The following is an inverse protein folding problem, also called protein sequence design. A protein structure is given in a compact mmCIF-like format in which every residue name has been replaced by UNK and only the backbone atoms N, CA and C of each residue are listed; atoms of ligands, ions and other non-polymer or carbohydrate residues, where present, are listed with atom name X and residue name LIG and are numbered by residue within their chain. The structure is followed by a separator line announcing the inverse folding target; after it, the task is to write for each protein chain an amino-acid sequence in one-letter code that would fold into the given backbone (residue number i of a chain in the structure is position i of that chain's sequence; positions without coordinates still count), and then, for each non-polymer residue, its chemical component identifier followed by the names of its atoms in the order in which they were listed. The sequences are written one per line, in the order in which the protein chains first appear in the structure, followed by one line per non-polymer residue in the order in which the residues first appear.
data_IF_805064446532
#
_entry.id   IF_805064446532
#
_cell.length_a   1.000
_cell.length_b   1.000
_cell.length_c   1.000
_cell.angle_alpha   90.00
_cell.angle_beta   90.00
_cell.angle_gamma   90.00
#
_symmetry.space_group_name_H-M   'P 1'
#
loop_
_entity.id
_entity.type
_entity.pdbx_description
1 polymer ?
#
# COMPACT_ATOMS: atom_id res chain seq x y z
N UNK A 1 7.88 -43.98 -65.56
CA UNK A 1 6.86 -43.28 -65.54
C UNK A 1 6.89 -42.16 -64.08
N UNK A 2 6.38 -41.29 -64.34
CA UNK A 2 6.27 -39.96 -63.19
C UNK A 2 7.21 -39.10 -62.99
N UNK A 3 7.60 -38.35 -63.46
CA UNK A 3 7.31 -37.10 -63.10
C UNK A 3 8.47 -36.21 -61.69
N UNK A 4 9.25 -35.52 -61.25
CA UNK A 4 9.24 -34.50 -62.13
C UNK A 4 8.96 -33.19 -60.66
N UNK A 5 9.53 -32.69 -60.90
CA UNK A 5 8.65 -31.24 -59.20
C UNK A 5 10.21 -30.53 -58.71
N UNK A 6 10.89 -29.62 -59.63
CA UNK A 6 10.95 -28.04 -59.33
C UNK A 6 11.56 -28.29 -57.69
N UNK A 7 12.74 -27.13 -57.88
CA UNK A 7 13.61 -26.20 -56.81
C UNK A 7 12.51 -25.03 -56.27
N UNK A 8 11.92 -25.05 -55.19
CA UNK A 8 11.80 -23.98 -54.64
C UNK A 8 12.86 -23.24 -53.20
N UNK A 9 13.51 -22.15 -53.80
CA UNK A 9 14.05 -21.26 -53.45
C UNK A 9 12.80 -20.67 -52.16
N UNK A 10 12.70 -21.03 -50.93
CA UNK A 10 12.55 -20.37 -49.66
C UNK A 10 13.09 -18.66 -49.80
N UNK A 11 12.08 -18.03 -50.14
CA UNK A 11 12.20 -16.47 -49.52
C UNK A 11 12.58 -16.27 -48.33
N UNK A 12 13.63 -15.99 -48.36
CA UNK A 12 13.39 -15.64 -46.51
C UNK A 12 12.48 -14.25 -46.29
N UNK A 13 11.65 -14.67 -45.68
CA UNK A 13 10.56 -14.13 -45.36
C UNK A 13 11.23 -12.57 -44.22
N UNK A 14 11.37 -11.55 -44.77
CA UNK A 14 11.72 -10.23 -44.05
C UNK A 14 10.55 -10.18 -42.69
N UNK A 15 11.07 -10.54 -41.39
CA UNK A 15 10.14 -9.94 -40.05
C UNK A 15 10.39 -8.60 -40.14
N UNK A 16 8.51 -8.14 -40.16
CA UNK A 16 8.58 -6.86 -39.69
C UNK A 16 9.79 -6.31 -38.69
N UNK A 17 10.14 -4.75 -39.15
CA UNK A 17 10.64 -4.91 -37.37
C UNK A 17 9.89 -4.31 -36.67
N UNK A 18 10.34 -5.03 -35.18
CA UNK A 18 10.14 -5.23 -34.05
C UNK A 18 9.67 -3.76 -33.81
N UNK A 19 8.75 -3.84 -33.24
CA UNK A 19 8.30 -2.42 -32.42
C UNK A 19 9.44 -2.12 -31.20
N UNK A 20 9.66 -1.45 -31.64
CA UNK A 20 10.65 -0.67 -30.54
C UNK A 20 9.50 -0.54 -29.53
N UNK A 21 9.55 -1.06 -28.29
CA UNK A 21 8.80 -1.17 -27.12
C UNK A 21 9.03 0.35 -26.87
N UNK A 22 8.57 1.57 -27.06
CA UNK A 22 8.91 2.76 -26.78
C UNK A 22 9.02 2.38 -24.92
N UNK A 23 10.12 2.87 -24.39
CA UNK A 23 10.44 2.30 -23.25
C UNK A 23 9.47 3.11 -22.20
N UNK A 24 8.19 3.29 -21.93
CA UNK A 24 7.61 4.31 -21.42
C UNK A 24 7.74 4.45 -20.23
N UNK A 25 7.95 5.62 -19.39
CA UNK A 25 8.17 6.22 -18.00
C UNK A 25 6.60 6.34 -17.51
N UNK A 26 6.33 6.11 -16.25
CA UNK A 26 5.26 6.66 -15.99
C UNK A 26 4.94 6.79 -14.19
N UNK A 27 4.62 7.89 -13.80
CA UNK A 27 4.93 8.18 -12.21
C UNK A 27 3.67 7.59 -11.84
N UNK A 28 4.41 7.34 -10.58
CA UNK A 28 3.66 7.07 -9.32
C UNK A 28 3.29 7.91 -7.94
N UNK A 29 2.37 7.89 -7.64
CA UNK A 29 1.99 9.03 -6.43
C UNK A 29 1.43 8.37 -5.66
N UNK A 30 2.13 8.18 -4.59
CA UNK A 30 1.66 7.93 -2.88
C UNK A 30 1.46 8.77 -2.09
N UNK A 31 -0.21 9.20 -1.94
CA UNK A 31 -0.58 9.90 -1.45
C UNK A 31 -0.97 9.71 0.43
N UNK A 32 0.10 10.11 0.92
CA UNK A 32 -0.03 9.36 2.62
C UNK A 32 -0.59 10.63 3.14
N UNK A 33 -1.13 10.50 4.71
CA UNK A 33 -1.07 11.76 5.38
C UNK A 33 -0.30 12.47 6.01
N UNK A 34 0.36 13.02 5.00
CA UNK A 34 1.27 13.75 5.82
C UNK A 34 2.75 13.95 4.48
N UNK A 35 2.83 13.10 4.26
CA UNK A 35 3.95 13.15 2.71
C UNK A 35 3.28 12.70 1.19
N UNK A 36 3.18 13.71 0.60
CA UNK A 36 2.96 13.03 -1.07
C UNK A 36 4.13 12.42 -1.60
N UNK A 37 4.85 11.30 -2.15
CA UNK A 37 5.98 11.03 -2.96
C UNK A 37 5.67 10.42 -4.24
N UNK A 38 6.22 10.96 -5.26
CA UNK A 38 5.99 11.08 -6.73
C UNK A 38 7.25 10.14 -7.22
N UNK A 39 7.58 9.38 -7.84
CA UNK A 39 8.10 8.49 -8.62
C UNK A 39 8.28 8.26 -10.23
N UNK A 40 8.99 8.80 -10.73
CA UNK A 40 9.29 8.36 -12.45
C UNK A 40 9.39 6.37 -12.73
N UNK A 41 8.68 6.03 -12.96
CA UNK A 41 8.92 4.06 -13.01
C UNK A 41 9.44 3.76 -14.24
N UNK A 42 9.90 3.32 -14.49
CA UNK A 42 10.82 2.53 -15.92
C UNK A 42 9.64 1.14 -16.01
N UNK A 43 9.98 0.72 -16.75
CA UNK A 43 9.38 -0.63 -17.41
C UNK A 43 10.21 -2.38 -16.43
N UNK A 44 11.35 -1.86 -16.07
CA UNK A 44 11.41 -2.58 -14.72
C UNK A 44 11.27 -2.39 -13.43
N UNK A 45 10.51 -1.58 -12.96
CA UNK A 45 9.74 -1.49 -11.95
C UNK A 45 10.98 -0.78 -11.28
N UNK A 46 12.04 0.02 -11.57
CA UNK A 46 12.59 0.88 -10.53
C UNK A 46 12.57 2.44 -11.13
N UNK A 47 12.61 3.32 -9.72
CA UNK A 47 12.63 4.67 -10.18
C UNK A 47 13.76 4.98 -9.89
N UNK A 48 13.28 6.24 -11.13
CA UNK A 48 14.24 6.96 -11.95
C UNK A 48 14.51 7.81 -11.16
N UNK A 49 13.72 8.66 -11.12
CA UNK A 49 13.36 10.18 -10.53
C UNK A 49 12.70 10.13 -9.28
N UNK A 50 12.61 10.97 -8.02
CA UNK A 50 11.62 10.90 -7.40
C UNK A 50 11.16 12.78 -6.91
N UNK A 51 10.40 13.12 -6.29
CA UNK A 51 10.10 13.90 -5.77
C UNK A 51 9.10 13.82 -4.47
N UNK A 52 9.26 14.73 -3.54
CA UNK A 52 8.47 14.78 -2.39
C UNK A 52 8.04 16.29 -2.08
N UNK A 53 6.66 16.21 -1.24
CA UNK A 53 5.94 17.10 -0.20
C UNK A 53 5.31 16.88 0.48
N UNK A 54 4.85 17.85 1.66
CA UNK A 54 4.15 17.31 2.50
C UNK A 54 2.64 17.84 2.18
N UNK A 55 1.89 16.21 2.57
CA UNK A 55 0.33 16.56 1.86
C UNK A 55 -0.33 18.21 2.84
N UNK A 56 -1.17 18.69 1.82
CA UNK A 56 -1.75 19.77 2.76
C UNK A 56 -3.30 19.56 3.44
N UNK A 57 -3.28 20.65 3.83
CA UNK A 57 -4.59 20.58 4.91
C UNK A 57 -5.92 21.11 4.49
N UNK A 58 -5.58 21.93 3.39
CA UNK A 58 -6.18 23.12 3.17
C UNK A 58 -7.23 22.51 1.93
N UNK A 59 -7.71 20.92 1.99
CA UNK A 59 -8.58 20.10 1.54
C UNK A 59 -8.15 19.40 -0.21
N UNK A 60 -9.36 18.83 -0.87
CA UNK A 60 -9.24 18.26 -2.02
C UNK A 60 -8.14 19.00 -2.80
N UNK A 61 -8.31 19.97 -3.14
CA UNK A 61 -7.33 20.92 -4.35
C UNK A 61 -6.13 21.41 -4.23
N UNK A 62 -6.14 21.66 -2.59
CA UNK A 62 -4.33 21.95 -2.86
C UNK A 62 -3.81 20.09 -2.72
N UNK A 63 -4.42 19.37 -2.59
CA UNK A 63 -3.92 18.47 -2.70
C UNK A 63 -3.68 17.54 -4.07
N UNK A 64 -4.20 18.30 -5.04
CA UNK A 64 -4.08 17.89 -6.41
C UNK A 64 -3.39 19.04 -6.87
N UNK A 65 -3.23 20.45 -6.69
CA UNK A 65 -2.28 21.40 -6.97
C UNK A 65 -0.39 20.95 -6.32
N UNK A 66 -0.64 20.37 -5.32
CA UNK A 66 1.00 19.58 -5.03
C UNK A 66 0.98 18.44 -5.73
N UNK A 67 0.04 17.82 -5.90
CA UNK A 67 0.66 16.42 -6.91
C UNK A 67 1.11 16.96 -8.35
N UNK A 68 -0.12 17.66 -8.72
CA UNK A 68 0.29 18.45 -10.36
C UNK A 68 2.41 19.07 -10.62
N UNK A 69 2.02 19.95 -9.11
CA UNK A 69 3.64 20.62 -9.14
C UNK A 69 4.61 19.54 -9.36
N UNK A 70 4.90 18.32 -7.77
CA UNK A 70 5.42 17.36 -7.80
C UNK A 70 5.95 16.36 -9.32
N UNK A 71 4.33 15.64 -9.96
CA UNK A 71 4.85 15.31 -11.21
C UNK A 71 5.58 16.62 -12.07
N UNK A 72 5.68 17.57 -12.44
CA UNK A 72 5.89 18.65 -13.45
C UNK A 72 7.27 18.75 -12.56
N UNK A 73 7.49 18.39 -11.76
CA UNK A 73 9.13 18.88 -11.56
C UNK A 73 10.10 17.65 -11.00
N UNK A 74 9.38 16.46 -12.21
CA UNK A 74 10.43 15.65 -12.13
C UNK A 74 10.98 15.73 -13.84
N UNK A 75 12.28 15.47 -14.35
CA UNK A 75 12.92 16.20 -15.51
C UNK A 75 12.40 15.32 -16.77
N UNK A 76 11.53 14.03 -16.32
CA UNK A 76 10.97 13.78 -17.57
C UNK A 76 9.26 13.66 -17.53
N UNK A 77 8.75 13.80 -18.65
CA UNK A 77 7.44 13.80 -18.67
C UNK A 77 7.00 12.73 -18.67
N UNK A 78 5.99 12.03 -17.47
CA UNK A 78 5.59 10.75 -17.94
C UNK A 78 4.33 10.53 -18.46
N UNK A 79 4.19 9.31 -19.55
CA UNK A 79 3.12 9.15 -19.99
C UNK A 79 1.82 8.57 -19.59
N UNK A 80 1.42 8.42 -18.31
CA UNK A 80 0.47 8.30 -17.70
C UNK A 80 0.81 8.51 -16.08
N UNK A 81 -0.29 8.66 -15.38
CA UNK A 81 0.68 8.65 -14.13
C UNK A 81 -0.57 7.85 -13.19
N UNK A 82 -0.09 7.15 -11.99
CA UNK A 82 -1.17 6.29 -11.13
C UNK A 82 -0.89 6.69 -9.72
N UNK A 83 -1.95 6.91 -8.93
CA UNK A 83 -1.80 7.64 -7.88
C UNK A 83 -2.60 6.51 -6.89
N UNK A 84 -2.37 5.96 -5.45
CA UNK A 84 -2.71 5.49 -4.44
C UNK A 84 -3.17 6.72 -3.42
N UNK A 85 -4.02 6.22 -3.05
CA UNK A 85 -4.44 7.51 -1.83
C UNK A 85 -5.75 6.67 -0.86
N UNK A 86 -5.18 7.09 0.73
CA UNK A 86 -6.33 6.41 1.35
C UNK A 86 -7.48 6.62 1.13
N UNK A 87 -8.43 5.53 1.72
CA UNK A 87 -9.89 5.27 1.53
C UNK A 87 -10.00 4.50 -0.06
N UNK A 88 -11.74 4.56 0.29
CA UNK A 88 -12.13 3.32 -0.51
C UNK A 88 -12.21 3.89 -1.99
N UNK A 89 -11.44 3.03 -3.07
CA UNK A 89 -11.56 3.86 -4.48
C UNK A 89 -12.18 2.58 -5.16
N UNK A 90 -13.60 3.56 -5.99
CA UNK A 90 -13.89 2.40 -6.74
C UNK A 90 -14.36 2.62 -8.11
N UNK A 91 -14.11 1.85 -9.20
CA UNK A 91 -14.20 2.69 -10.81
C UNK A 91 -13.60 4.11 -11.26
N UNK A 92 -12.46 4.64 -10.19
CA UNK A 92 -11.54 5.26 -10.76
C UNK A 92 -12.21 6.77 -9.61
N UNK A 93 -13.43 6.68 -8.96
CA UNK A 93 -13.75 7.23 -7.71
C UNK A 93 -13.47 7.41 -6.53
N UNK A 94 -13.13 8.24 -5.48
CA UNK A 94 -12.85 8.11 -4.59
C UNK A 94 -14.15 7.85 -3.41
N UNK A 95 -14.75 7.07 -2.98
CA UNK A 95 -15.76 7.14 -1.90
C UNK A 95 -15.63 8.21 -1.01
N UNK A 96 -14.82 7.71 0.09
CA UNK A 96 -14.56 8.25 1.24
C UNK A 96 -13.00 8.23 1.16
N UNK A 97 -12.23 9.38 2.03
CA UNK A 97 -11.38 9.61 2.23
C UNK A 97 -11.18 9.53 3.77
N UNK A 98 -10.84 8.73 4.89
CA UNK A 98 -10.83 9.30 6.49
C UNK A 98 -9.92 9.79 6.54
N UNK A 99 -8.75 10.22 5.85
CA UNK A 99 -7.20 10.32 6.81
C UNK A 99 -6.80 11.86 5.81
N UNK A 100 -7.74 12.29 4.81
CA UNK A 100 -7.74 13.88 4.34
C UNK A 100 -8.70 14.88 5.01
N UNK A 101 -8.06 15.74 5.66
CA UNK A 101 -9.12 16.77 6.28
C UNK A 101 -9.96 18.14 5.04
N UNK A 102 -11.30 18.36 5.35
CA UNK A 102 -11.68 19.25 4.37
C UNK A 102 -12.32 19.13 3.32
N UNK A 103 -12.65 17.32 3.09
CA UNK A 103 -13.22 16.93 1.88
C UNK A 103 -14.34 16.96 2.15
N UNK A 104 -14.93 17.70 1.30
CA UNK A 104 -16.94 17.92 1.26
C UNK A 104 -16.91 17.55 0.21
N UNK A 105 -17.67 16.15 -0.23
CA UNK A 105 -18.34 15.93 -1.16
C UNK A 105 -17.59 14.75 -2.04
N UNK A 106 -18.40 14.21 -3.00
CA UNK A 106 -17.07 13.83 -4.18
C UNK A 106 -16.58 14.43 -5.03
N UNK A 107 -15.68 14.75 -5.25
CA UNK A 107 -14.60 15.38 -6.71
C UNK A 107 -14.18 14.09 -7.39
N UNK A 108 -14.11 13.92 -8.46
CA UNK A 108 -13.68 13.37 -9.62
C UNK A 108 -12.53 13.83 -9.79
N UNK A 109 -11.27 13.61 -8.50
CA UNK A 109 -9.78 13.82 -9.18
C UNK A 109 -8.96 13.33 -10.43
N UNK A 110 -9.98 12.23 -10.84
CA UNK A 110 -9.21 11.84 -11.79
C UNK A 110 -9.68 12.45 -13.19
N UNK A 111 -10.49 12.83 -13.46
CA UNK A 111 -10.83 14.41 -14.66
C UNK A 111 -10.19 15.75 -13.86
N UNK A 112 -9.73 15.97 -12.89
CA UNK A 112 -8.95 16.94 -12.20
C UNK A 112 -7.78 17.22 -12.73
N UNK A 113 -7.06 15.98 -12.20
CA UNK A 113 -5.88 15.79 -12.26
C UNK A 113 -5.41 15.38 -13.95
N UNK A 114 -6.03 14.53 -14.84
CA UNK A 114 -5.73 14.34 -16.22
C UNK A 114 -5.71 15.97 -17.06
N UNK A 115 -7.11 16.66 -16.57
CA UNK A 115 -6.64 18.13 -16.70
C UNK A 115 -5.15 18.89 -16.92
N UNK A 116 -5.18 18.83 -15.67
CA UNK A 116 -3.85 19.61 -14.57
C UNK A 116 -2.47 18.59 -15.24
N UNK A 117 -2.23 17.31 -15.43
CA UNK A 117 -1.07 16.89 -16.33
C UNK A 117 -1.11 16.79 -17.21
N UNK A 118 -1.98 16.55 -18.30
CA UNK A 118 -2.54 16.64 -19.56
C UNK A 118 -2.13 15.21 -20.47
N UNK A 119 -2.07 14.12 -19.14
CA UNK A 119 -1.88 12.49 -19.35
C UNK A 119 -2.74 11.62 -18.68
N UNK A 120 -3.26 10.65 -19.10
CA UNK A 120 -3.97 9.72 -18.29
C UNK A 120 -3.59 9.54 -16.85
N UNK A 121 -4.97 8.96 -15.82
CA UNK A 121 -4.68 8.96 -14.72
C UNK A 121 -5.50 7.69 -14.06
N UNK A 122 -5.08 6.87 -13.32
CA UNK A 122 -5.73 5.77 -12.68
C UNK A 122 -5.53 5.86 -10.77
N UNK A 123 -6.11 5.34 -10.11
CA UNK A 123 -6.37 5.58 -8.50
C UNK A 123 -6.30 3.93 -8.40
N UNK A 124 -5.91 3.88 -6.58
CA UNK A 124 -6.31 3.08 -6.09
C UNK A 124 -6.04 3.52 -4.82
N UNK A 125 -6.55 2.52 -3.95
CA UNK A 125 -6.61 2.76 -2.39
C UNK A 125 -4.20 2.11 -1.99
N UNK A 126 -4.10 3.26 -1.03
CA UNK A 126 -2.94 3.09 -0.82
C UNK A 126 -2.37 2.29 -0.65
N UNK A 127 -3.43 0.85 0.37
CA UNK A 127 -2.46 -0.02 0.45
C UNK A 127 -2.52 -1.49 -0.34
N UNK A 128 -3.84 -1.27 -1.10
CA UNK A 128 -3.28 -1.94 -2.80
C UNK A 128 -2.42 -1.86 -3.22
N UNK A 129 -2.08 -0.06 -3.57
CA UNK A 129 -0.93 -0.20 -4.39
C UNK A 129 0.45 -0.44 -3.74
N UNK A 130 0.44 -0.88 -2.46
CA UNK A 130 1.25 -0.71 -2.03
C UNK A 130 2.36 -2.32 -2.31
N UNK A 131 0.85 -3.27 -1.95
CA UNK A 131 0.71 -4.66 -2.01
C UNK A 131 1.36 -4.53 -3.54
N UNK A 132 0.54 -4.08 -4.42
CA UNK A 132 0.98 -4.68 -5.70
C UNK A 132 2.24 -4.18 -6.07
N UNK A 133 2.78 -3.21 -5.68
CA UNK A 133 4.29 -2.87 -6.15
C UNK A 133 5.12 -4.22 -5.52
N UNK A 134 5.21 -4.45 -3.95
CA UNK A 134 5.68 -5.19 -3.26
C UNK A 134 5.75 -7.10 -4.31
N UNK A 135 4.08 -7.10 -5.04
CA UNK A 135 4.26 -7.97 -5.66
C UNK A 135 4.54 -8.29 -7.12
N UNK A 136 4.74 -7.23 -7.56
CA UNK A 136 5.45 -6.69 -9.03
C UNK A 136 7.14 -6.98 -8.81
N UNK A 137 7.59 -6.25 -7.72
CA UNK A 137 9.18 -6.09 -7.54
C UNK A 137 9.30 -6.41 -6.13
N UNK A 138 8.98 -6.44 -5.38
CA UNK A 138 9.34 -6.85 -3.94
C UNK A 138 9.03 -8.46 -3.34
N UNK A 139 8.97 -8.29 -1.86
CA UNK A 139 8.60 -9.51 -0.91
C UNK A 139 7.73 -10.54 -1.57
N UNK A 140 6.43 -10.16 -2.09
CA UNK A 140 5.31 -10.44 -2.99
C UNK A 140 5.41 -11.21 -4.57
N UNK A 141 6.73 -11.01 -4.79
CA UNK A 141 6.88 -11.30 -5.96
C UNK A 141 6.82 -13.47 -6.33
N UNK A 142 6.14 -13.84 -7.38
CA UNK A 142 6.13 -15.50 -7.24
C UNK A 142 4.77 -15.79 -6.71
N UNK A 143 4.21 -15.47 -5.63
CA UNK A 143 3.11 -15.08 -4.67
C UNK A 143 1.96 -15.73 -5.90
N UNK A 144 1.06 -16.29 -5.81
CA UNK A 144 -0.44 -16.58 -6.02
C UNK A 144 -1.69 -15.88 -5.08
N UNK A 145 -1.24 -16.19 -4.06
CA UNK A 145 -2.32 -15.33 -3.18
C UNK A 145 -0.99 -14.69 -1.47
N UNK A 146 -1.66 -13.43 -1.53
CA UNK A 146 -1.11 -12.67 -0.66
C UNK A 146 -2.02 -11.76 0.18
N UNK A 147 -1.61 -11.96 1.59
CA UNK A 147 -2.40 -10.77 2.31
C UNK A 147 -1.03 -9.58 2.33
N UNK A 148 -0.94 -8.44 2.58
CA UNK A 148 -0.44 -7.40 2.83
C UNK A 148 -1.35 -6.80 3.89
N UNK A 149 -0.23 -6.51 4.69
CA UNK A 149 -0.56 -5.66 6.36
C UNK A 149 0.26 -4.71 6.26
N UNK A 150 -0.10 -3.03 6.36
CA UNK A 150 0.64 -1.91 6.49
C UNK A 150 0.73 -1.25 7.64
N UNK A 151 1.69 -1.22 8.68
CA UNK A 151 1.85 -0.78 9.94
C UNK A 151 2.20 0.92 9.74
N UNK A 152 1.29 1.54 9.84
CA UNK A 152 1.23 3.21 9.65
C UNK A 152 0.62 3.58 10.76
N UNK A 153 0.18 5.40 10.09
CA UNK A 153 -0.83 6.02 11.22
C UNK A 153 -1.71 4.61 11.35
N UNK A 154 -2.42 4.20 10.82
CA UNK A 154 -3.33 3.14 11.02
C UNK A 154 -2.97 1.65 10.56
N UNK A 155 -3.79 0.63 9.96
CA UNK A 155 -3.54 -0.35 9.77
C UNK A 155 -3.89 -0.98 8.83
N UNK A 156 -3.63 -0.44 7.46
CA UNK A 156 -4.37 -0.88 6.14
C UNK A 156 -3.90 -2.54 6.04
N UNK A 157 -4.66 -2.80 5.06
CA UNK A 157 -4.27 -4.34 4.30
C UNK A 157 -5.16 -4.05 2.80
N UNK A 158 -4.34 -5.25 2.11
CA UNK A 158 -4.71 -5.75 0.98
C UNK A 158 -4.30 -7.29 0.39
N UNK A 159 -5.12 -7.46 -0.86
CA UNK A 159 -5.00 -8.83 -1.16
C UNK A 159 -4.34 -8.99 -2.66
N UNK A 160 -3.78 -9.93 -3.05
CA UNK A 160 -3.51 -10.43 -3.73
C UNK A 160 -4.30 -12.15 -4.00
N UNK A 161 -5.27 -12.51 -4.90
CA UNK A 161 -5.44 -13.71 -4.54
C UNK A 161 -5.54 -14.34 -6.54
N UNK A 162 -5.59 -15.86 -6.31
CA UNK A 162 -5.09 -16.13 -7.76
C UNK A 162 -4.10 -15.53 -8.89
N UNK A 163 -2.95 -14.49 -8.35
CA UNK A 163 -2.13 -13.90 -9.00
C UNK A 163 -2.72 -12.45 -9.57
N UNK A 164 -3.69 -12.18 -8.79
CA UNK A 164 -3.96 -10.87 -9.19
C UNK A 164 -4.14 -9.90 -8.03
N UNK A 165 -4.64 -8.62 -8.29
CA UNK A 165 -4.98 -7.69 -6.92
C UNK A 165 -6.71 -8.24 -6.69
N UNK A 166 -6.87 -8.47 -5.41
CA UNK A 166 -8.55 -8.15 -5.47
C UNK A 166 -9.20 -7.55 -4.62
N UNK A 167 -10.12 -6.33 -5.11
CA UNK A 167 -10.33 -4.82 -4.29
C UNK A 167 -11.68 -5.17 -4.00
N UNK A 168 -12.16 -6.56 -4.34
CA UNK A 168 -13.88 -6.97 -3.56
C UNK A 168 -14.76 -6.63 -4.75
N UNK A 169 -15.87 -6.16 -4.24
CA UNK A 169 -17.06 -6.01 -4.89
C UNK A 169 -17.33 -4.37 -5.22
N UNK A 170 -16.61 -3.92 -4.05
CA UNK A 170 -16.92 -2.63 -3.84
C UNK A 170 -15.86 -1.57 -3.44
N UNK A 171 -14.28 -2.35 -3.80
CA UNK A 171 -13.38 -1.46 -3.77
C UNK A 171 -12.65 -1.41 -2.35
N UNK A 172 -13.20 -2.61 -1.06
CA UNK A 172 -12.74 -2.51 -0.23
C UNK A 172 -12.77 -4.00 0.69
N UNK A 173 -12.12 -4.97 -0.35
CA UNK A 173 -11.43 -5.97 0.12
C UNK A 173 -10.28 -5.27 0.94
N UNK A 174 -9.63 -6.49 1.69
CA UNK A 174 -8.63 -6.63 2.63
C UNK A 174 -8.36 -5.47 3.63
N UNK A 175 -9.52 -4.99 3.94
CA UNK A 175 -9.68 -4.11 5.04
C UNK A 175 -9.05 -4.47 7.12
N UNK A 176 -8.11 -5.36 6.88
CA UNK A 176 -7.83 -5.76 8.05
C UNK A 176 -7.49 -5.25 9.34
N UNK A 177 -7.29 -4.32 9.15
CA UNK A 177 -7.19 -2.87 10.07
C UNK A 177 -8.98 -2.37 10.48
N UNK A 178 -9.60 -3.10 10.30
CA UNK A 178 -11.00 -2.83 10.66
C UNK A 178 -11.80 -4.18 11.16
N UNK A 179 -11.23 -5.54 11.44
CA UNK A 179 -11.73 -6.71 11.08
C UNK A 179 -11.95 -6.23 13.16
N UNK A 180 -12.82 -7.09 13.13
CA UNK A 180 -13.24 -6.57 15.02
C UNK A 180 -12.86 -8.06 15.36
N UNK A 181 -11.36 -8.18 16.32
CA UNK A 181 -10.44 -9.14 17.06
C UNK A 181 -11.39 -9.10 18.40
N UNK A 182 -12.01 -7.85 18.98
CA UNK A 182 -12.26 -7.63 20.24
C UNK A 182 -13.75 -7.15 20.45
N UNK A 183 -14.76 -7.72 20.67
CA UNK A 183 -15.85 -6.77 20.35
C UNK A 183 -16.17 -6.05 21.59
N UNK A 184 -16.58 -5.12 21.58
CA UNK A 184 -17.24 -4.20 22.94
C UNK A 184 -15.91 -3.61 23.00
N UNK A 185 -14.49 -3.72 22.34
CA UNK A 185 -13.21 -2.87 22.52
C UNK A 185 -12.75 -1.29 22.71
N UNK A 186 -11.76 -1.36 22.02
CA UNK A 186 -11.38 0.01 21.92
C UNK A 186 -12.24 0.60 20.65
N UNK A 187 -12.46 2.18 21.17
CA UNK A 187 -13.24 2.68 19.52
C UNK A 187 -11.97 2.94 18.72
N UNK A 188 -12.63 2.80 17.49
CA UNK A 188 -11.44 2.72 16.41
C UNK A 188 -12.03 4.34 15.83
N UNK A 189 -11.35 4.98 15.20
CA UNK A 189 -11.25 5.67 13.97
C UNK A 189 -12.49 6.19 12.91
N UNK A 190 -12.84 4.94 12.71
CA UNK A 190 -14.13 4.26 11.63
C UNK A 190 -15.58 4.48 12.82
N UNK A 191 -15.54 4.44 13.81
CA UNK A 191 -16.90 4.29 14.78
C UNK A 191 -17.06 3.32 15.36
N UNK A 192 -16.70 2.30 14.96
CA UNK A 192 -16.50 0.74 15.53
C UNK A 192 -16.11 0.24 16.93
N UNK A 193 -15.89 -0.20 17.55
CA UNK A 193 -15.14 -0.79 18.54
C UNK A 193 -14.83 -2.40 18.48
N UNK A 194 -13.61 -2.25 18.64
CA UNK A 194 -12.82 -3.35 18.56
C UNK A 194 -11.62 -4.54 17.40
N UNK A 195 -11.73 -3.14 16.55
CA UNK A 195 -11.04 -3.32 15.35
C UNK A 195 -9.57 -3.58 15.83
N UNK A 196 -8.94 -3.92 14.71
CA UNK A 196 -7.40 -4.11 14.65
C UNK A 196 -7.25 -2.85 14.81
N UNK A 197 -6.77 -2.07 14.11
CA UNK A 197 -6.32 -0.57 14.02
C UNK A 197 -7.05 0.15 15.41
N UNK A 198 -7.28 -0.10 16.29
CA UNK A 198 -8.00 0.46 17.39
C UNK A 198 -6.84 0.54 18.73
N UNK A 199 -6.16 -0.78 18.40
CA UNK A 199 -5.16 -1.14 19.35
C UNK A 199 -3.90 -1.06 18.28
N UNK A 200 -3.46 -1.58 17.36
CA UNK A 200 -2.49 -1.30 16.36
C UNK A 200 -2.00 -0.25 15.81
N UNK A 201 -3.03 0.70 15.58
CA UNK A 201 -2.63 1.99 14.30
C UNK A 201 -1.78 2.85 15.34
N UNK A 202 -0.66 3.45 14.82
CA UNK A 202 0.25 4.14 15.21
C UNK A 202 -0.78 5.73 16.17
N UNK A 203 -1.42 6.08 15.81
CA UNK A 203 -2.53 7.00 16.23
C UNK A 203 -3.56 6.50 17.15
N UNK A 204 -4.15 5.01 17.66
CA UNK A 204 -4.56 4.92 18.61
C UNK A 204 -3.56 4.64 19.78
N UNK A 205 -2.26 3.80 19.24
CA UNK A 205 -1.13 3.96 20.56
C UNK A 205 -0.88 5.16 21.00
N UNK A 206 -0.64 6.09 19.97
CA UNK A 206 -0.09 7.31 20.47
C UNK A 206 -1.30 8.12 21.72
N UNK A 207 -2.41 7.49 21.26
CA UNK A 207 -3.76 8.23 22.50
C UNK A 207 -3.84 7.49 23.68
N UNK A 208 -3.71 6.17 23.56
CA UNK A 208 -3.44 5.09 24.12
C UNK A 208 -2.28 5.65 25.44
N UNK A 209 -0.32 6.26 25.32
CA UNK A 209 0.20 6.91 25.97
C UNK A 209 -0.18 8.43 26.39
N UNK A 210 -1.12 8.77 25.62
CA UNK A 210 -1.59 9.83 26.39
C UNK A 210 -1.99 9.92 27.39
N UNK A 211 -3.37 8.90 27.18
CA UNK A 211 -4.06 8.70 28.37
C UNK A 211 -3.27 8.17 29.88
N UNK A 212 -2.65 7.04 29.75
CA UNK A 212 -1.62 6.48 30.62
C UNK A 212 -0.89 7.23 30.87
N UNK A 213 -0.06 8.46 30.55
CA UNK A 213 0.58 9.14 31.32
C UNK A 213 -0.54 10.12 32.08
N UNK A 214 -1.54 10.40 31.76
CA UNK A 214 -2.00 11.21 32.12
C UNK A 214 -2.63 10.90 33.55
N UNK A 215 -2.96 9.49 33.46
CA UNK A 215 -2.50 8.29 34.82
C UNK A 215 -1.95 7.70 35.48
N UNK A 216 -0.77 9.20 35.51
CA UNK A 216 0.72 8.59 36.32
C UNK A 216 1.46 7.52 35.94
N UNK A 217 1.69 6.84 34.34
CA UNK A 217 2.15 6.09 34.14
C UNK A 217 3.70 6.70 32.97
N UNK A 218 5.01 6.09 33.42
CA UNK A 218 6.12 7.10 33.30
C UNK A 218 7.09 5.57 31.53
N UNK A 219 7.28 6.80 31.06
CA UNK A 219 7.64 6.55 29.22
C UNK A 219 8.99 7.55 28.80
N UNK A 220 9.60 6.72 28.69
CA UNK A 220 10.56 7.76 27.75
C UNK A 220 10.09 8.15 26.08
N UNK A 221 8.64 7.60 25.91
CA UNK A 221 8.39 7.99 24.36
C UNK A 221 8.53 9.73 24.30
N UNK A 222 8.29 10.27 25.15
CA UNK A 222 8.34 11.66 24.48
C UNK A 222 9.60 12.31 24.90
N UNK A 223 10.54 12.06 25.97
CA UNK A 223 11.91 12.50 25.85
C UNK A 223 12.85 11.65 24.52
N UNK A 224 12.30 10.56 23.76
CA UNK A 224 12.80 10.15 22.78
C UNK A 224 12.62 10.72 21.02
N UNK A 225 11.39 11.10 21.73
CA UNK A 225 10.43 12.25 20.46
C UNK A 225 11.46 13.33 20.56
N UNK A 226 11.94 13.91 21.45
CA UNK A 226 12.00 15.57 21.72
C UNK A 226 13.40 15.42 21.10
N UNK A 227 14.57 14.29 21.85
CA UNK A 227 16.02 14.42 21.37
C UNK A 227 15.77 14.54 19.58
N UNK A 228 14.29 13.13 19.31
CA UNK A 228 14.69 13.05 17.13
C UNK A 228 14.01 14.17 17.08
N UNK A 229 13.90 15.43 17.60
CA UNK A 229 13.03 16.38 16.97
C UNK A 229 11.81 16.01 16.20
N UNK A 230 11.06 15.57 16.95
CA UNK A 230 10.20 14.57 16.05
C UNK A 230 8.64 15.79 16.86
N UNK A 231 8.32 15.95 16.10
CA UNK A 231 6.59 16.43 16.41
C UNK A 231 5.45 15.75 16.99
N UNK A 232 5.61 14.21 16.38
CA UNK A 232 4.91 12.95 17.53
C UNK A 232 5.59 11.73 17.92
N UNK A 233 4.99 10.83 17.93
CA UNK A 233 5.30 9.34 18.49
C UNK A 233 5.69 8.76 16.73
N UNK A 234 6.76 9.30 15.93
CA UNK A 234 6.85 8.49 14.62
C UNK A 234 7.33 7.13 14.70
N UNK A 235 6.84 6.52 13.96
CA UNK A 235 7.55 5.02 14.12
C UNK A 235 9.03 5.00 14.34
N UNK A 236 9.73 5.94 14.10
CA UNK A 236 11.31 6.23 14.65
C UNK A 236 11.55 6.11 16.14
N UNK A 237 10.65 6.66 16.76
CA UNK A 237 10.47 7.21 18.33
C UNK A 237 9.62 5.62 18.67
N UNK A 238 8.88 4.70 18.21
CA UNK A 238 8.69 3.69 18.38
C UNK A 238 9.55 2.44 18.57
N UNK A 239 10.39 2.66 17.25
CA UNK A 239 11.46 1.67 17.28
C UNK A 239 12.47 1.92 18.00
N UNK A 240 12.94 3.29 18.61
CA UNK A 240 13.71 3.50 19.25
C UNK A 240 13.48 2.56 20.79
N UNK A 241 11.98 3.38 21.58
CA UNK A 241 11.83 3.04 22.79
C UNK A 241 11.73 1.73 22.70
N UNK A 242 11.62 0.70 22.09
CA UNK A 242 11.49 -0.56 21.94
C UNK A 242 12.93 -1.14 22.05
N UNK A 243 13.48 -0.58 21.21
CA UNK A 243 15.19 -1.15 21.40
C UNK A 243 15.92 -0.53 22.54
N UNK A 244 14.54 0.26 23.47
CA UNK A 244 15.61 0.77 24.89
C UNK A 244 14.16 0.15 25.80
N UNK A 245 13.80 -0.82 25.83
CA UNK A 245 12.78 -1.27 26.16
C UNK A 245 11.63 -0.55 27.27
N UNK A 246 11.69 0.88 26.96
CA UNK A 246 10.90 1.26 27.48
C UNK A 246 9.35 0.42 28.12
N UNK A 247 8.98 0.27 29.26
CA UNK A 247 7.99 -0.56 29.28
C UNK A 247 6.44 -0.31 28.81
N UNK A 248 6.46 0.84 28.82
CA UNK A 248 4.89 1.63 28.28
C UNK A 248 4.56 1.43 26.63
N UNK A 249 5.87 1.44 26.11
CA UNK A 249 6.10 1.45 24.87
C UNK A 249 5.73 -0.24 24.48
N UNK A 250 6.93 -1.44 25.08
CA UNK A 250 6.67 -2.56 25.04
C UNK A 250 5.19 -3.18 25.18
N UNK A 251 4.54 -2.39 26.61
CA UNK A 251 2.88 -3.29 27.05
C UNK A 251 1.76 -2.80 25.53
N UNK A 252 2.52 -1.77 24.70
CA UNK A 252 1.13 -1.33 23.97
C UNK A 252 1.76 -2.13 22.55
N UNK A 253 2.95 -1.80 22.28
CA UNK A 253 3.09 -3.01 21.43
C UNK A 253 3.20 -4.18 21.29
N UNK A 254 2.96 -4.87 22.48
CA UNK A 254 2.60 -6.31 22.45
C UNK A 254 1.26 -6.44 22.44
N UNK A 255 0.48 -5.77 22.98
CA UNK A 255 -1.31 -5.56 22.68
C UNK A 255 -1.34 -5.48 21.15
N UNK A 256 -0.47 -4.81 20.42
CA UNK A 256 -0.93 -3.86 18.89
C UNK A 256 -0.66 -5.56 17.93
N UNK A 257 0.58 -6.56 18.43
CA UNK A 257 1.29 -7.49 17.76
C UNK A 257 0.42 -8.88 18.17
N UNK A 258 -0.59 -8.82 19.04
CA UNK A 258 -1.70 -9.98 19.85
C UNK A 258 -2.65 -9.85 18.64
N UNK A 259 -3.01 -8.74 19.07
CA UNK A 259 -4.58 -8.26 17.98
C UNK A 259 -3.88 -8.22 16.18
N UNK A 260 -3.05 -7.75 15.78
CA UNK A 260 -2.74 -8.03 14.62
C UNK A 260 -2.70 -9.77 14.00
N UNK A 261 -1.94 -10.49 15.15
CA UNK A 261 -2.21 -11.78 15.10
C UNK A 261 -3.42 -12.61 15.13
N UNK A 262 -4.48 -12.03 16.12
CA UNK A 262 -5.90 -12.68 15.60
C UNK A 262 -6.40 -12.34 14.60
N UNK A 263 -6.29 -10.87 14.24
CA UNK A 263 -6.79 -10.35 13.11
C UNK A 263 -6.15 -11.32 11.86
N UNK A 264 -5.38 -11.45 11.57
CA UNK A 264 -4.26 -11.93 10.20
C UNK A 264 -4.29 -13.50 10.49
N UNK A 265 -4.44 -14.32 11.85
CA UNK A 265 -4.36 -15.48 11.74
C UNK A 265 -6.07 -16.22 11.60
N UNK A 266 -6.99 -15.36 11.55
CA UNK A 266 -8.86 -15.34 11.77
C UNK A 266 -8.36 -14.84 9.94
N UNK A 267 -8.33 -14.33 9.00
CA UNK A 267 -7.82 -13.97 7.45
C UNK A 267 -7.41 -15.18 7.15
N UNK A 268 -6.17 -15.55 7.76
CA UNK A 268 -5.85 -16.70 6.45
C UNK A 268 -6.38 -17.63 7.20
N UNK A 269 -6.96 -18.39 7.71
CA UNK A 269 -8.37 -19.60 7.78
C UNK A 269 -9.15 -19.11 7.04
N UNK A 270 -9.65 -17.96 6.31
CA UNK A 270 -10.71 -17.88 4.98
C UNK A 270 -9.90 -17.86 4.10
N UNK A 271 -8.63 -17.24 3.89
CA UNK A 271 -7.90 -16.63 2.39
C UNK A 271 -7.16 -17.91 2.13
N UNK A 272 -6.63 -18.62 2.85
CA UNK A 272 -5.37 -19.42 2.63
C UNK A 272 -4.25 -19.02 1.59
N UNK A 273 -3.56 -17.47 2.57
CA UNK A 273 -2.40 -17.29 1.59
C UNK A 273 -1.38 -17.67 1.40
N UNK A 274 -0.31 -17.63 0.21
CA UNK A 274 1.41 -18.24 0.45
C UNK A 274 1.94 -17.08 1.20
N UNK A 275 1.75 -16.03 1.34
CA UNK A 275 2.57 -14.98 2.35
C UNK A 275 1.75 -13.63 2.72
N UNK A 276 1.95 -13.09 4.00
CA UNK A 276 1.75 -12.13 4.58
C UNK A 276 2.91 -11.20 4.90
N UNK A 277 3.00 -9.86 3.60
CA UNK A 277 4.14 -9.18 3.36
C UNK A 277 3.10 -7.69 4.72
N UNK A 278 4.38 -7.53 5.64
CA UNK A 278 4.64 -6.40 6.26
C UNK A 278 5.30 -5.36 6.26
N UNK A 279 4.45 -4.19 5.83
CA UNK A 279 4.87 -3.36 4.97
C UNK A 279 4.36 -1.76 6.23
N UNK A 280 4.96 -0.52 5.65
CA UNK A 280 4.78 0.26 6.21
C UNK A 280 5.97 1.04 7.24
N UNK A 281 5.65 2.01 8.02
CA UNK A 281 6.57 2.88 8.87
C UNK A 281 7.28 2.03 9.53
N UNK A 282 6.76 1.60 10.51
CA UNK A 282 7.20 0.53 11.36
C UNK A 282 8.11 -0.69 10.99
N UNK A 283 7.43 -1.88 9.83
CA UNK A 283 8.21 -2.27 9.18
C UNK A 283 9.37 -2.16 8.90
N UNK A 284 9.58 -1.07 8.59
CA UNK A 284 11.15 -0.24 7.62
C UNK A 284 12.25 0.01 9.26
N UNK A 285 11.79 0.51 10.44
CA UNK A 285 12.29 0.22 11.43
C UNK A 285 12.57 -1.30 12.23
N UNK A 286 11.55 -2.24 12.17
CA UNK A 286 12.00 -3.22 12.22
C UNK A 286 12.31 -4.25 11.56
N UNK A 287 12.09 -3.99 10.29
CA UNK A 287 12.25 -5.45 9.01
C UNK A 287 11.78 -6.70 9.47
N UNK A 288 11.98 -7.62 9.12
CA UNK A 288 11.57 -8.86 9.43
C UNK A 288 11.34 -9.29 10.51
N UNK A 289 11.92 -8.56 11.41
CA UNK A 289 11.54 -8.87 13.01
C UNK A 289 10.25 -8.37 13.69
N UNK A 290 9.49 -7.70 12.74
CA UNK A 290 8.55 -7.38 12.80
C UNK A 290 7.63 -7.96 12.44
N UNK A 291 7.78 -8.54 11.20
CA UNK A 291 7.16 -9.62 10.46
C UNK A 291 7.19 -11.43 11.05
N UNK A 292 8.11 -11.78 11.73
CA UNK A 292 8.43 -12.57 13.06
C UNK A 292 7.48 -12.59 13.75
N UNK A 293 7.32 -11.72 14.29
CA UNK A 293 6.48 -11.46 15.82
C UNK A 293 4.88 -11.43 15.78
N UNK A 294 4.70 -10.74 14.31
CA UNK A 294 3.28 -11.21 13.73
C UNK A 294 2.91 -12.18 13.51
N UNK A 295 3.92 -13.30 12.54
CA UNK A 295 3.75 -14.71 12.55
C UNK A 295 3.70 -15.44 14.09
N UNK A 296 4.42 -15.10 14.82
CA UNK A 296 4.03 -16.21 16.00
C UNK A 296 3.04 -15.93 17.08
N UNK A 297 2.39 -14.28 16.40
CA UNK A 297 0.77 -13.82 17.53
C UNK A 297 -0.02 -14.14 16.25
N UNK A 298 0.23 -15.12 15.12
CA UNK A 298 -0.79 -15.14 14.41
C UNK A 298 -1.26 -16.76 14.26
N UNK A 299 0.39 -17.23 14.73
CA UNK A 299 0.29 -19.26 14.98
C UNK A 299 -0.79 -19.77 15.53
N UNK A 300 -1.10 -18.90 17.09
CA UNK A 300 -1.79 -19.80 17.74
C UNK A 300 -4.04 -19.68 17.34
N UNK A 301 -4.11 -18.63 16.13
CA UNK A 301 -5.08 -18.50 15.31
C UNK A 301 -5.38 -19.18 14.00
N UNK A 302 -4.45 -19.84 13.73
CA UNK A 302 -4.36 -20.49 12.63
C UNK A 302 -4.49 -22.15 12.73
N UNK A 303 -6.07 -22.65 11.42
CA UNK A 303 -6.56 -23.89 11.91
C UNK A 303 -5.75 -24.86 11.83
N UNK A 304 -4.41 -24.85 10.72
CA UNK A 304 -3.33 -25.54 10.88
C UNK A 304 -2.42 -24.53 10.30
N UNK A 305 -1.00 -24.90 11.14
CA UNK A 305 -0.10 -24.67 10.35
C UNK A 305 0.75 -25.11 8.70
N UNK A 306 0.55 -23.77 7.88
CA UNK A 306 0.71 -23.97 6.77
C UNK A 306 2.42 -24.14 6.38
N UNK A 307 3.22 -24.91 6.10
CA UNK A 307 4.20 -25.15 5.79
C UNK A 307 5.02 -24.10 4.75
N UNK A 308 4.04 -23.69 3.71
CA UNK A 308 4.75 -22.91 2.86
C UNK A 308 4.49 -21.22 3.16
N UNK A 309 3.43 -21.09 4.08
CA UNK A 309 3.56 -19.99 4.36
C UNK A 309 4.51 -18.73 5.21
N UNK A 310 4.13 -17.86 4.06
CA UNK A 310 5.79 -17.08 4.60
C UNK A 310 5.46 -15.24 5.27
N UNK A 311 5.73 -15.45 6.50
CA UNK A 311 5.50 -13.73 7.04
C UNK A 311 6.80 -13.07 6.32
N UNK A 312 7.04 -11.96 5.43
CA UNK A 312 8.21 -11.18 5.01
C UNK A 312 8.17 -9.95 5.64
N UNK A 313 9.31 -8.93 5.43
CA UNK A 313 8.94 -7.55 5.46
C UNK A 313 9.24 -7.34 4.25
N UNK A 314 7.96 -5.90 3.82
CA UNK A 314 7.96 -5.12 2.74
C UNK A 314 9.58 -4.78 1.85
N UNK A 315 9.55 -4.93 0.59
CA UNK A 315 11.13 -5.30 0.22
C UNK A 315 11.63 -4.41 -0.24
N UNK A 316 10.56 -2.97 -0.64
CA UNK A 316 10.68 -2.19 -1.48
C UNK A 316 10.79 -0.44 -0.44
N UNK A 317 10.16 -0.96 0.51
CA UNK A 317 10.17 0.16 1.92
C UNK A 317 9.01 1.33 0.90
N UNK A 318 9.40 2.52 1.13
CA UNK A 318 8.87 3.42 1.05
C UNK A 318 8.37 3.39 -0.81
N UNK A 319 9.10 2.96 -1.80
CA UNK A 319 8.83 2.56 -2.75
C UNK A 319 7.92 1.61 -3.62
N UNK A 320 7.32 0.95 -2.44
CA UNK A 320 6.23 0.15 -2.76
C UNK A 320 5.05 1.13 -2.63
N UNK A 321 4.61 2.01 -2.72
CA UNK A 321 3.29 2.47 -2.86
C UNK A 321 3.36 3.70 -4.04
N UNK A 322 4.55 3.84 -5.07
CA UNK A 322 5.09 4.29 -5.88
C UNK A 322 4.96 3.31 -7.16
N UNK A 323 5.85 2.38 -7.14
CA UNK A 323 5.87 1.25 -8.09
C UNK A 323 4.53 0.94 -8.45
N UNK A 324 3.61 0.58 -7.02
CA UNK A 324 2.46 0.01 -7.32
C UNK A 324 1.51 1.08 -8.06
N UNK A 325 1.66 2.15 -7.79
CA UNK A 325 0.52 3.04 -8.61
C UNK A 325 1.23 3.45 -9.65
N UNK A 326 2.28 3.64 -9.96
CA UNK A 326 2.61 3.65 -11.16
C UNK A 326 2.37 2.33 -12.97
N UNK A 327 2.39 1.20 -11.70
CA UNK A 327 1.44 0.05 -12.20
C UNK A 327 0.61 0.28 -12.51
N UNK A 328 -0.29 0.52 -12.60
CA UNK A 328 -2.06 1.42 -12.27
C UNK A 328 -1.68 2.45 -13.83
N UNK A 329 -1.13 3.05 -13.41
CA UNK A 329 -1.37 4.29 -14.97
C UNK A 329 -0.58 3.79 -16.35
N UNK A 330 0.42 2.60 -15.96
CA UNK A 330 0.92 1.34 -16.77
C UNK A 330 -0.02 0.99 -17.82
N UNK A 331 -1.30 0.52 -17.07
CA UNK A 331 -2.16 -0.62 -17.75
C UNK A 331 -3.19 0.20 -18.70
N UNK A 332 -3.40 1.21 -17.79
CA UNK A 332 -3.75 2.30 -19.39
C UNK A 332 -3.35 2.81 -20.35
N UNK A 333 -1.91 2.01 -20.50
CA UNK A 333 -1.35 2.70 -22.30
C UNK A 333 -1.59 1.00 -22.79
N UNK A 334 -1.80 -0.03 -22.42
CA UNK A 334 -1.65 -1.13 -22.65
C UNK A 334 -3.16 -1.71 -23.23
N UNK A 335 -3.69 -1.06 -22.67
CA UNK A 335 -5.14 -0.98 -23.08
C UNK A 335 -5.59 -3.11 -22.50
N UNK A 336 -5.20 -3.05 -21.67
CA UNK A 336 -5.48 -4.35 -21.05
C UNK A 336 -6.89 -4.80 -20.49
N UNK A 337 -7.41 -6.27 -20.75
CA UNK A 337 -8.65 -6.01 -20.28
C UNK A 337 -8.90 -5.86 -18.74
N UNK A 338 -8.91 -5.19 -17.92
CA UNK A 338 -9.22 -5.18 -16.50
C UNK A 338 -8.95 -3.91 -15.97
N UNK A 339 -8.82 -2.70 -16.88
CA UNK A 339 -9.10 -1.22 -16.39
C UNK A 339 -10.65 -1.64 -15.71
N UNK A 340 -10.85 -0.56 -14.82
CA UNK A 340 -12.51 -0.54 -14.61
C UNK A 340 -13.92 -0.54 -15.46
N UNK A 341 -13.34 0.03 -16.65
CA UNK A 341 -14.29 -0.29 -18.08
C UNK A 341 -14.37 -1.74 -18.37
N UNK A 342 -13.58 -2.52 -17.80
CA UNK A 342 -13.72 -3.76 -18.33
C UNK A 342 -14.96 -4.89 -17.23
N UNK A 343 -15.38 -4.13 -16.19
CA UNK A 343 -16.51 -4.86 -15.32
C UNK A 343 -18.17 -4.51 -15.73
N UNK A 344 -18.00 -3.78 -16.66
CA UNK A 344 -19.34 -3.53 -17.11
C UNK A 344 -19.99 -4.87 -18.09
N UNK A 345 -19.78 -5.41 -18.07
CA UNK A 345 -20.41 -6.73 -18.97
C UNK A 345 -19.94 -8.06 -18.69
N UNK A 346 -20.54 -8.98 -17.61
CA UNK A 346 -21.15 -9.82 -17.43
C UNK A 346 -21.64 -9.95 -16.34
#
# INVERSE_FOLDING_TARGET
MGSGGGRRRGARRRLAPSQRAVRVNVAGVDVGGTNIEVGLVGEDHYVLERAKGGTPREGPQAVLDTIVDLVRSLGTEPAAVGVGIPGVVHAGEILTVPNLPNWDGPIDLGAALEKGLGVPVAFGNDANVGLLGEWLAGAATGSRTALGLWMGTGIGGALILDGRPFDGARGAAGEIGHVVVRAGGALCSCGRRGCVEAYAGRRSMERAVSTMVAAGRRTALYDIRDEEAKKGLTSKVWARALAEHDPLACELFTTAIETIGVGVGSAINVLDVERVVVGGGLAEKLGQDLADRVAAAAQPWMLTPHPDLSFVAAALGDDSGVVGAASLGRALLIGEPGGPEARISR
#
